data_IF_029719212004
#
_entry.id   IF_029719212004
#
_cell.length_a   1.000
_cell.length_b   1.000
_cell.length_c   1.000
_cell.angle_alpha   90.00
_cell.angle_beta   90.00
_cell.angle_gamma   90.00
#
_symmetry.space_group_name_H-M   'P 1'
#
loop_
_entity.id
_entity.type
_entity.pdbx_description
1 polymer ?
#
# COMPACT_ATOMS: atom_id res chain seq x y z
N UNK A 1 13.22 19.38 17.12
CA UNK A 1 14.10 19.76 15.84
C UNK A 1 13.67 19.00 15.12
N UNK A 2 13.13 19.15 13.71
CA UNK A 2 12.62 18.55 12.67
C UNK A 2 13.31 18.67 11.16
N UNK A 3 13.51 17.44 10.84
CA UNK A 3 13.99 17.39 9.24
C UNK A 3 12.69 17.03 8.23
N UNK A 4 12.89 17.29 7.29
CA UNK A 4 12.33 17.02 6.03
C UNK A 4 13.09 15.86 5.59
N UNK A 5 12.99 15.15 5.58
CA UNK A 5 13.52 13.89 4.53
C UNK A 5 12.53 13.77 3.69
N UNK A 6 13.41 13.93 2.10
CA UNK A 6 12.93 13.82 0.68
C UNK A 6 13.45 12.37 0.29
N UNK A 7 12.17 11.03 0.13
CA UNK A 7 12.43 10.01 -0.91
C UNK A 7 12.94 10.18 -1.77
N UNK A 8 13.61 9.46 -3.00
CA UNK A 8 13.82 9.77 -4.36
C UNK A 8 12.98 8.30 -4.72
N UNK A 9 13.09 7.30 -3.75
CA UNK A 9 12.46 6.07 -4.26
C UNK A 9 11.29 5.95 -3.46
N UNK A 10 10.35 5.31 -4.05
CA UNK A 10 8.97 4.88 -3.27
C UNK A 10 8.84 3.77 -2.59
N UNK A 11 10.05 2.93 -2.42
CA UNK A 11 10.30 1.56 -1.83
C UNK A 11 11.11 2.45 -0.36
N UNK A 12 11.94 3.44 -0.26
CA UNK A 12 12.77 4.39 0.96
C UNK A 12 11.36 4.99 1.97
N UNK A 13 10.39 5.86 1.16
CA UNK A 13 9.24 6.45 1.55
C UNK A 13 8.36 5.56 2.08
N UNK A 14 7.71 4.24 1.70
CA UNK A 14 7.39 2.95 2.00
C UNK A 14 7.85 2.76 3.55
N UNK A 15 9.25 2.19 3.47
CA UNK A 15 10.24 1.68 4.29
C UNK A 15 9.89 2.71 5.68
N UNK A 16 10.38 4.27 5.66
CA UNK A 16 10.14 5.00 6.25
C UNK A 16 8.28 5.09 7.27
N UNK A 17 7.39 5.32 6.57
CA UNK A 17 6.58 5.49 6.96
C UNK A 17 5.81 3.60 7.71
N UNK A 18 6.14 2.89 6.70
CA UNK A 18 5.72 1.22 7.68
C UNK A 18 6.28 1.15 9.26
N UNK A 19 7.32 2.08 9.59
CA UNK A 19 7.67 2.14 11.31
C UNK A 19 7.15 3.30 11.84
N UNK A 20 6.22 2.40 13.00
CA UNK A 20 5.78 3.46 13.82
C UNK A 20 7.08 4.83 14.13
N UNK A 21 7.74 3.77 15.10
CA UNK A 21 9.16 4.20 15.44
C UNK A 21 10.52 4.05 14.32
N UNK A 22 11.44 4.73 14.09
CA UNK A 22 12.98 4.15 13.55
C UNK A 22 13.69 5.15 14.69
N UNK A 23 14.60 4.72 14.03
CA UNK A 23 16.02 5.23 15.37
C UNK A 23 17.26 5.58 14.18
N UNK A 24 17.85 6.52 14.58
CA UNK A 24 18.87 7.68 14.30
C UNK A 24 20.15 7.45 15.00
N UNK A 25 20.99 6.38 14.59
CA UNK A 25 22.25 5.86 15.42
C UNK A 25 23.52 7.19 15.15
N UNK A 26 24.04 7.85 16.11
CA UNK A 26 25.42 8.69 15.92
C UNK A 26 26.01 8.75 17.27
N UNK A 27 27.69 8.26 16.95
CA UNK A 27 28.18 8.60 17.26
C UNK A 27 28.02 7.25 19.19
N UNK A 28 27.51 6.03 18.87
CA UNK A 28 26.94 5.17 19.71
C UNK A 28 25.68 5.45 20.72
N UNK A 29 25.25 6.51 20.06
CA UNK A 29 23.74 6.68 20.81
C UNK A 29 23.01 6.22 19.73
N UNK A 30 21.41 6.07 20.04
CA UNK A 30 20.36 5.83 19.22
C UNK A 30 19.66 6.66 19.40
N UNK A 31 18.58 7.81 18.87
CA UNK A 31 17.71 8.65 19.25
C UNK A 31 16.46 8.52 18.37
N UNK A 32 15.50 7.66 19.24
CA UNK A 32 13.90 7.89 18.72
C UNK A 32 13.73 8.76 17.27
N UNK A 33 13.19 8.68 16.59
CA UNK A 33 12.22 8.93 15.42
C UNK A 33 10.94 8.82 14.74
N UNK A 34 10.29 9.47 15.25
CA UNK A 34 8.96 9.39 14.39
C UNK A 34 8.70 10.15 13.10
N UNK A 35 8.61 9.11 12.05
CA UNK A 35 8.31 9.59 10.70
C UNK A 35 7.02 9.76 10.27
N UNK A 36 6.58 10.85 9.49
CA UNK A 36 5.10 11.36 9.27
C UNK A 36 5.53 11.61 7.79
N UNK A 37 4.00 11.25 7.49
CA UNK A 37 3.70 11.98 5.82
C UNK A 37 3.68 13.30 5.75
N UNK A 38 4.30 14.52 5.02
CA UNK A 38 4.44 15.86 4.78
C UNK A 38 3.17 16.14 3.68
N UNK A 39 2.48 17.19 4.03
CA UNK A 39 1.86 17.78 3.42
C UNK A 39 1.54 19.38 3.86
N UNK A 40 0.90 19.96 2.99
CA UNK A 40 1.13 21.25 2.88
C UNK A 40 0.29 22.19 4.21
N UNK A 41 -0.56 21.00 4.81
CA UNK A 41 -1.82 21.31 5.92
C UNK A 41 -1.00 21.02 7.28
N UNK A 42 0.33 19.95 7.48
CA UNK A 42 0.71 19.67 8.06
C UNK A 42 1.08 20.23 9.66
N UNK A 43 0.63 19.45 10.16
CA UNK A 43 0.50 19.78 12.02
C UNK A 43 1.13 19.02 12.66
N UNK A 44 2.38 19.22 13.68
CA UNK A 44 3.22 18.38 14.29
C UNK A 44 2.26 18.10 15.70
N UNK A 45 1.44 19.08 15.97
CA UNK A 45 0.43 18.52 17.23
C UNK A 45 -0.77 17.65 16.71
N UNK A 46 -0.76 17.58 15.39
CA UNK A 46 -2.07 16.07 15.14
C UNK A 46 -1.45 15.11 14.60
N UNK A 47 -2.43 14.73 14.87
CA UNK A 47 -1.75 13.10 14.55
C UNK A 47 -1.85 12.81 13.07
N UNK A 48 -1.04 12.10 12.43
CA UNK A 48 -1.48 11.61 11.02
C UNK A 48 -2.55 10.49 10.66
N UNK A 49 -3.65 11.27 9.87
CA UNK A 49 -4.59 9.62 9.85
C UNK A 49 -3.92 9.37 8.63
N UNK A 50 -2.94 9.19 7.98
CA UNK A 50 -2.64 8.68 6.73
C UNK A 50 -1.57 7.48 7.18
N UNK A 51 -1.86 6.17 6.84
CA UNK A 51 -1.02 4.98 7.56
C UNK A 51 -0.62 4.10 6.16
N UNK A 52 0.67 3.36 6.53
CA UNK A 52 0.44 2.33 5.68
C UNK A 52 0.58 0.59 5.97
N UNK A 53 -0.12 0.32 5.73
CA UNK A 53 -1.04 -0.74 5.94
C UNK A 53 -0.98 -2.19 5.19
N UNK A 54 -0.38 -3.19 5.20
CA UNK A 54 -0.85 -4.65 4.55
C UNK A 54 -2.61 -4.91 4.28
N UNK A 55 -2.72 -5.03 3.32
CA UNK A 55 -4.65 -5.51 3.25
C UNK A 55 -4.15 -6.90 2.39
N UNK A 56 -5.21 -8.02 2.86
CA UNK A 56 -4.94 -9.18 2.54
C UNK A 56 -6.32 -9.13 1.65
N UNK A 57 -6.37 -10.13 0.83
CA UNK A 57 -7.64 -10.76 -0.15
C UNK A 57 -7.53 -12.14 0.15
N UNK A 58 -8.37 -13.07 1.06
CA UNK A 58 -8.28 -14.34 1.31
C UNK A 58 -9.08 -15.16 0.28
N UNK A 59 -8.51 -15.80 0.13
CA UNK A 59 -9.29 -16.81 -1.26
C UNK A 59 -9.81 -16.12 -2.36
N UNK A 60 -8.72 -15.28 -2.86
CA UNK A 60 -8.74 -14.62 -3.92
C UNK A 60 -8.09 -15.73 -5.12
N UNK A 61 -8.93 -16.20 -5.92
CA UNK A 61 -8.32 -17.28 -7.26
C UNK A 61 -7.32 -16.55 -7.92
N UNK A 62 -6.12 -17.43 -8.00
CA UNK A 62 -4.86 -17.20 -8.56
C UNK A 62 -4.69 -16.61 -10.08
N UNK A 63 -5.74 -16.66 -10.57
CA UNK A 63 -6.03 -15.81 -12.19
C UNK A 63 -6.12 -14.07 -11.96
N UNK A 64 -6.38 -13.89 -10.71
CA UNK A 64 -6.09 -12.26 -9.93
C UNK A 64 -5.10 -12.01 -9.34
N UNK A 65 -3.85 -12.76 -9.66
CA UNK A 65 -2.83 -12.68 -8.60
C UNK A 65 -2.19 -11.58 -9.74
N UNK A 66 -2.13 -10.93 -10.76
CA UNK A 66 -2.13 -9.97 -11.76
C UNK A 66 -1.39 -8.24 -10.76
N UNK A 67 -0.18 -8.02 -10.75
CA UNK A 67 -0.30 -6.85 -10.34
C UNK A 67 -1.43 -5.38 -10.69
N UNK A 68 -1.80 -5.51 -11.76
CA UNK A 68 -2.15 -4.69 -11.95
C UNK A 68 -4.18 -4.86 -11.61
N UNK A 69 -4.85 -6.21 -11.64
CA UNK A 69 -5.75 -6.39 -10.39
C UNK A 69 -5.51 -6.57 -9.12
N UNK A 70 -5.04 -6.74 -8.77
CA UNK A 70 -4.39 -6.46 -7.33
C UNK A 70 -4.64 -4.57 -6.88
N UNK A 71 -3.87 -3.74 -7.38
CA UNK A 71 -4.22 -2.93 -7.76
C UNK A 71 -5.31 -2.00 -7.89
N UNK A 72 -5.66 -2.48 -8.41
CA UNK A 72 -7.16 -2.28 -9.03
C UNK A 72 -8.56 -2.56 -7.98
N UNK A 73 -8.29 -3.54 -7.59
CA UNK A 73 -8.50 -3.82 -6.11
C UNK A 73 -8.76 -3.13 -4.84
N UNK A 74 -7.18 -2.80 -4.45
CA UNK A 74 -6.44 -2.06 -3.04
C UNK A 74 -7.00 -0.45 -3.73
N UNK A 75 -7.05 -0.08 -4.92
CA UNK A 75 -7.76 1.61 -5.30
C UNK A 75 -8.51 1.61 -4.67
N UNK A 76 -9.82 0.62 -4.22
CA UNK A 76 -11.22 0.90 -3.74
C UNK A 76 -10.64 0.91 -1.94
N UNK A 77 -9.55 0.97 -1.48
CA UNK A 77 -9.23 1.07 -0.02
C UNK A 77 -8.58 2.50 0.07
N UNK A 78 -7.84 2.25 -0.89
CA UNK A 78 -6.55 3.75 -0.54
C UNK A 78 -5.28 3.15 -1.79
N UNK A 79 -4.10 3.59 -1.42
CA UNK A 79 -3.22 4.21 -2.66
C UNK A 79 -2.47 3.31 -2.55
N UNK A 80 -2.22 1.91 -3.49
CA UNK A 80 -1.65 0.41 -3.68
C UNK A 80 -0.09 1.34 -4.17
N UNK A 81 0.50 0.47 -2.77
CA UNK A 81 2.19 0.81 -3.24
C UNK A 81 2.58 -0.23 -3.67
N UNK A 82 2.56 -1.55 -2.83
CA UNK A 82 3.55 -2.56 -3.16
C UNK A 82 2.92 -3.86 -3.06
N UNK A 83 2.90 -5.33 -4.10
CA UNK A 83 2.28 -5.71 -3.90
C UNK A 83 3.35 -7.16 -2.95
N UNK A 84 3.09 -8.11 -2.26
CA UNK A 84 3.59 -8.73 -1.49
C UNK A 84 4.49 -10.02 -2.45
N UNK A 85 5.71 -9.97 -1.69
CA UNK A 85 6.86 -11.03 -2.91
C UNK A 85 6.16 -12.78 -3.10
N UNK A 86 5.45 -13.02 -1.83
CA UNK A 86 4.75 -14.30 -2.46
C UNK A 86 3.23 -14.37 -3.28
N UNK A 87 2.51 -13.49 -3.13
CA UNK A 87 2.01 -12.98 -4.11
C UNK A 87 2.39 -12.96 -5.34
N UNK A 88 3.35 -11.82 -5.46
CA UNK A 88 3.87 -11.37 -6.95
C UNK A 88 5.07 -12.91 -7.79
N UNK A 89 5.29 -14.15 -6.83
CA UNK A 89 5.98 -15.00 -7.17
C UNK A 89 4.78 -16.24 -7.26
N UNK A 90 3.71 -16.11 -6.96
CA UNK A 90 2.57 -17.01 -6.65
C UNK A 90 3.03 -18.25 -5.93
N UNK A 91 3.48 -18.24 -5.02
CA UNK A 91 4.15 -19.27 -3.85
C UNK A 91 3.02 -19.12 -2.69
N UNK A 92 2.63 -18.51 -2.38
CA UNK A 92 0.99 -18.90 -1.80
C UNK A 92 -0.07 -18.14 -2.25
N UNK A 93 -0.88 -19.60 -2.93
CA UNK A 93 -1.96 -19.08 -3.42
C UNK A 93 -2.91 -19.01 -3.14
N UNK A 94 -3.17 -19.13 -1.39
CA UNK A 94 -3.90 -19.18 -0.62
C UNK A 94 -4.65 -17.36 0.11
N UNK A 95 -3.54 -16.30 -0.61
CA UNK A 95 -3.84 -15.08 0.30
C UNK A 95 -3.16 -14.36 -0.80
N UNK A 96 -3.74 -13.53 -1.27
CA UNK A 96 -2.58 -11.96 -1.67
C UNK A 96 -2.76 -10.84 -0.85
N UNK A 97 -1.55 -10.30 -0.87
CA UNK A 97 -1.32 -9.27 -0.05
C UNK A 97 -0.53 -7.72 -0.88
N UNK A 98 -1.51 -6.84 -0.34
CA UNK A 98 -0.44 -5.65 -1.13
C UNK A 98 -0.48 -4.47 -0.29
N UNK A 99 0.48 -3.68 -0.20
CA UNK A 99 0.89 -2.57 0.79
C UNK A 99 0.12 -1.73 0.35
N UNK A 100 -0.67 -0.95 1.26
CA UNK A 100 -1.81 0.70 0.74
C UNK A 100 -1.82 1.69 1.58
N UNK A 101 -1.19 2.84 0.64
CA UNK A 101 -0.77 4.01 1.83
C UNK A 101 -3.12 4.54 2.38
N UNK A 102 -3.04 4.07 3.40
CA UNK A 102 -4.57 4.85 3.62
C UNK A 102 -4.80 5.76 4.68
N UNK A 103 -6.09 6.05 4.34
CA UNK A 103 -6.71 7.13 5.25
C UNK A 103 -7.35 6.74 6.52
N UNK A 104 -7.08 6.61 7.78
CA UNK A 104 -7.67 5.90 8.91
C UNK A 104 -8.76 6.67 9.69
N UNK A 105 -9.23 7.65 8.44
CA UNK A 105 -10.49 8.34 9.36
C UNK A 105 -11.83 8.37 7.75
N UNK A 106 -10.97 7.56 6.62
CA UNK A 106 -11.99 7.24 5.77
C UNK A 106 -12.66 6.02 6.01
N UNK A 107 -13.49 5.92 4.81
CA UNK A 107 -15.01 4.92 4.95
C UNK A 107 -14.28 4.17 4.13
N UNK A 108 -13.91 2.76 4.52
CA UNK A 108 -13.50 1.55 3.78
C UNK A 108 -14.34 0.58 3.46
N UNK A 109 -14.54 0.01 1.73
CA UNK A 109 -15.43 -0.59 1.54
C UNK A 109 -15.71 -2.17 2.05
N UNK A 110 -16.67 -2.43 2.47
CA UNK A 110 -17.78 -3.95 3.35
C UNK A 110 -17.14 -5.06 1.98
N UNK A 111 -17.03 -4.29 0.93
CA UNK A 111 -17.13 -5.47 -0.26
C UNK A 111 -16.36 -4.62 -1.48
N UNK A 112 -16.18 -5.80 -2.23
CA UNK A 112 -15.19 -5.23 -3.43
C UNK A 112 -15.62 -5.84 -4.30
N UNK A 113 -16.50 -5.74 -5.81
CA UNK A 113 -16.49 -6.38 -6.62
C UNK A 113 -15.74 -6.36 -7.65
N UNK A 114 -15.58 -7.94 -8.59
CA UNK A 114 -14.33 -7.84 -9.80
C UNK A 114 -14.73 -8.22 -10.91
N UNK A 115 -15.17 -6.69 -11.39
CA UNK A 115 -15.97 -6.63 -12.99
C UNK A 115 -14.79 -7.46 -14.33
N UNK A 116 -15.06 -8.26 -14.36
CA UNK A 116 -14.11 -9.08 -15.66
C UNK A 116 -14.62 -8.28 -17.51
N UNK A 117 -13.53 -7.72 -17.66
CA UNK A 117 -14.43 -6.73 -19.13
C UNK A 117 -13.94 -8.11 -19.87
N UNK A 118 -14.15 -8.34 -20.64
CA UNK A 118 -14.04 -9.60 -21.73
C UNK A 118 -13.54 -8.35 -22.41
N UNK A 119 -12.14 -8.69 -23.33
CA UNK A 119 -12.15 -8.21 -24.78
C UNK A 119 -13.28 -9.47 -25.92
N UNK A 120 -14.41 -8.65 -26.01
CA UNK A 120 -15.25 -9.62 -27.17
C UNK A 120 -15.19 -8.56 -28.49
N UNK A 121 -14.24 -9.25 -29.24
CA UNK A 121 -13.62 -8.44 -30.75
C UNK A 121 -13.81 -9.10 -31.63
N UNK A 122 -14.08 -10.97 -31.11
CA UNK A 122 -14.70 -11.51 -32.68
C UNK A 122 -16.18 -11.86 -32.87
N UNK A 123 -16.46 -11.52 -34.15
CA UNK A 123 -17.50 -11.30 -34.63
C UNK A 123 -17.12 -12.60 -35.68
N UNK A 124 -17.14 -13.30 -35.98
CA UNK A 124 -17.38 -14.60 -36.67
C UNK A 124 -19.11 -14.77 -37.64
N UNK A 125 -18.67 -13.82 -38.59
CA UNK A 125 -20.06 -13.80 -39.60
C UNK A 125 -20.05 -14.80 -40.01
N UNK A 126 -21.38 -15.47 -39.61
CA UNK A 126 -22.15 -17.09 -40.28
C UNK A 126 -23.29 -17.03 -41.13
#
# INVERSE_FOLDING_TARGET
>A
MYVLIRASLLEDYVHLLSKLQSYITHNYWSYPMRTLKWDPLFDLEEETTTSIAWISFPSLPPNFFGKETIFSMAAAVGRPLQVDMATQNKTRPSCARVKVEVDLLGEFPKRINIGTRRKSGEIMEK
#
